data_IF_957347161898
#
_entry.id   IF_957347161898
#
_cell.length_a   1.000
_cell.length_b   1.000
_cell.length_c   1.000
_cell.angle_alpha   90.00
_cell.angle_beta   90.00
_cell.angle_gamma   90.00
#
_symmetry.space_group_name_H-M   'P 1'
#
loop_
_entity.id
_entity.type
_entity.pdbx_description
1 polymer ?
#
# COMPACT_ATOMS: atom_id res chain seq x y z
N UNK A 1 -4.72 18.57 4.30
CA UNK A 1 -4.08 17.37 4.36
C UNK A 1 -4.87 16.46 5.07
N UNK A 2 -5.20 14.79 4.44
CA UNK A 2 -6.20 14.59 3.92
C UNK A 2 -5.66 12.49 4.41
N UNK A 3 -6.50 12.45 5.83
CA UNK A 3 -6.22 11.12 6.07
C UNK A 3 -6.82 9.94 5.02
N UNK A 4 -7.01 8.51 4.21
CA UNK A 4 -8.04 7.88 3.18
C UNK A 4 -7.06 6.57 3.89
N UNK A 5 -8.06 5.39 3.66
CA UNK A 5 -7.70 3.99 3.33
C UNK A 5 -7.25 3.87 1.97
N UNK A 6 -6.53 3.33 1.71
CA UNK A 6 -6.25 2.44 0.56
C UNK A 6 -5.81 1.23 0.58
N UNK A 7 -6.11 0.17 -0.51
CA UNK A 7 -6.05 -1.08 -0.87
C UNK A 7 -5.79 -1.25 -1.63
N UNK A 8 -4.68 -2.30 -1.51
CA UNK A 8 -3.47 -2.66 -2.18
C UNK A 8 -4.04 -3.90 -3.16
N UNK A 9 -4.83 -4.19 -4.25
CA UNK A 9 -5.18 -5.09 -4.95
C UNK A 9 -3.85 -5.93 -5.64
N UNK A 10 -3.89 -7.54 -5.57
CA UNK A 10 -3.34 -8.11 -6.21
C UNK A 10 -1.48 -8.23 -6.17
N UNK A 11 -1.20 -7.87 -5.15
CA UNK A 11 -0.01 -7.91 -4.81
C UNK A 11 1.21 -9.65 -5.02
N UNK A 12 2.65 -9.80 -5.44
CA UNK A 12 2.86 -11.08 -5.12
C UNK A 12 2.66 -11.39 -3.90
N UNK A 13 2.78 -12.71 -3.60
CA UNK A 13 2.29 -12.92 -2.68
C UNK A 13 3.92 -12.89 -1.44
N UNK A 14 5.01 -12.54 -1.54
CA UNK A 14 6.09 -12.53 -1.13
C UNK A 14 6.26 -10.61 -0.82
N UNK A 15 5.40 -10.07 -1.45
CA UNK A 15 5.56 -8.36 -1.29
C UNK A 15 4.42 -8.04 0.09
N UNK A 16 3.88 -8.97 0.02
CA UNK A 16 2.91 -9.31 1.18
C UNK A 16 3.73 -8.87 2.77
N UNK A 17 5.34 -8.69 3.05
CA UNK A 17 5.86 -8.34 4.08
C UNK A 17 5.44 -6.97 4.77
N UNK A 18 5.54 -6.99 5.72
CA UNK A 18 5.03 -5.87 6.33
C UNK A 18 6.33 -4.23 5.93
N UNK A 19 7.39 -4.75 6.15
CA UNK A 19 8.39 -3.99 5.49
C UNK A 19 8.19 -2.95 4.41
N UNK A 20 7.91 -4.26 3.48
CA UNK A 20 7.87 -4.03 1.69
C UNK A 20 6.53 -2.89 2.06
N UNK A 21 5.24 -3.20 2.36
CA UNK A 21 4.24 -2.60 1.92
C UNK A 21 4.28 -1.03 3.20
N UNK A 22 4.98 -0.97 4.34
CA UNK A 22 5.40 -0.08 4.20
C UNK A 22 5.99 1.17 3.56
N UNK A 23 7.22 0.29 2.86
CA UNK A 23 7.86 1.39 1.96
C UNK A 23 6.77 2.00 0.92
N UNK A 24 6.25 0.59 0.67
CA UNK A 24 5.01 0.77 -0.93
C UNK A 24 4.19 2.62 -0.02
N UNK A 25 3.62 2.33 0.96
CA UNK A 25 3.03 3.44 1.44
C UNK A 25 3.31 4.66 1.57
N UNK A 26 4.79 4.33 2.20
CA UNK A 26 5.79 5.97 2.19
C UNK A 26 5.93 6.32 1.13
N UNK A 27 5.93 5.64 -0.41
CA UNK A 27 6.22 6.03 -1.79
C UNK A 27 4.85 6.95 -1.69
N UNK A 28 3.31 6.66 -1.49
CA UNK A 28 2.63 7.68 -1.43
C UNK A 28 1.97 8.62 -0.49
N UNK A 29 2.36 8.14 0.58
CA UNK A 29 2.25 9.36 1.85
C UNK A 29 2.80 8.66 3.19
N UNK A 30 2.41 9.61 4.33
CA UNK A 30 2.91 9.29 5.44
C UNK A 30 1.90 8.09 6.30
N UNK A 31 2.41 6.74 5.63
CA UNK A 31 1.57 5.20 6.43
C UNK A 31 1.21 5.69 8.16
N UNK A 32 0.23 5.61 8.36
CA UNK A 32 -0.51 5.92 9.64
C UNK A 32 -1.16 4.33 10.14
N UNK A 33 -1.65 4.12 9.46
CA UNK A 33 -1.48 2.33 10.00
C UNK A 33 -1.75 1.26 8.71
N UNK A 34 -1.39 0.03 9.42
CA UNK A 34 -1.13 -0.86 8.41
C UNK A 34 -2.50 -2.23 8.91
N UNK A 35 -3.59 -2.46 7.93
CA UNK A 35 -4.11 -3.43 7.78
C UNK A 35 -4.15 -4.86 7.32
N UNK A 36 -4.15 -5.77 7.75
CA UNK A 36 -4.32 -7.42 7.21
C UNK A 36 -5.16 -7.96 7.68
N UNK A 37 -5.72 -8.56 6.21
CA UNK A 37 -6.74 -9.57 6.54
C UNK A 37 -6.04 -10.50 6.01
N UNK A 38 -5.45 -11.52 6.11
CA UNK A 38 -5.16 -12.89 6.00
C UNK A 38 -6.40 -13.64 5.86
N UNK A 39 -6.61 -13.67 4.69
CA UNK A 39 -8.17 -14.80 4.28
C UNK A 39 -7.17 -16.09 4.96
N UNK A 40 -8.13 -16.74 5.56
CA UNK A 40 -6.90 -18.21 6.01
C UNK A 40 -6.87 -19.32 5.68
N UNK A 41 -6.67 -19.36 4.24
CA UNK A 41 -6.27 -20.47 2.91
C UNK A 41 -6.43 -20.18 1.78
N UNK A 42 -6.80 -19.80 1.16
CA UNK A 42 -7.29 -19.84 -0.44
C UNK A 42 -7.41 -18.93 -1.55
N UNK A 43 -7.85 -17.48 -0.91
CA UNK A 43 -7.69 -16.63 -2.19
C UNK A 43 -7.35 -15.25 -1.36
N UNK A 44 -6.55 -14.37 -1.53
CA UNK A 44 -6.73 -13.05 -1.99
C UNK A 44 -6.10 -12.27 0.03
N UNK A 45 -4.67 -12.39 0.04
CA UNK A 45 -4.22 -11.51 1.16
C UNK A 45 -4.62 -10.22 0.45
N UNK A 46 -5.28 -9.11 1.62
CA UNK A 46 -5.98 -7.78 1.44
C UNK A 46 -4.97 -6.98 2.48
N UNK A 47 -4.21 -6.06 1.72
CA UNK A 47 -4.01 -4.89 2.56
C UNK A 47 -4.69 -3.70 2.29
N UNK A 48 -4.95 -3.11 3.80
CA UNK A 48 -5.54 -1.96 3.58
C UNK A 48 -4.15 -1.15 4.72
N UNK A 49 -4.36 0.14 4.20
CA UNK A 49 -3.47 1.18 4.61
C UNK A 49 -4.21 2.50 5.04
N UNK A 50 -3.73 2.90 6.26
CA UNK A 50 -4.41 4.53 6.18
C UNK A 50 -2.97 5.50 5.91
N UNK A 51 -2.91 6.38 5.06
CA UNK A 51 -2.22 7.19 4.58
C UNK A 51 -2.78 8.47 5.11
N UNK A 52 -2.11 8.98 5.56
CA UNK A 52 -1.52 10.96 4.99
C UNK A 52 -1.40 11.48 3.48
N UNK A 53 -1.70 12.13 3.32
CA UNK A 53 -1.36 12.60 1.62
C UNK A 53 -1.87 14.03 1.49
N UNK A 54 -1.40 14.96 0.51
CA UNK A 54 -1.92 15.98 0.42
C UNK A 54 -2.29 16.61 -1.17
N UNK A 55 -3.56 16.82 -0.74
CA UNK A 55 -4.43 16.75 -2.33
C UNK A 55 -3.95 18.17 -2.99
N UNK A 56 -3.05 19.20 -2.42
CA UNK A 56 -2.45 20.44 -3.38
C UNK A 56 -1.54 20.11 -4.05
N UNK A 57 -1.24 18.51 -4.36
CA UNK A 57 0.28 17.98 -5.01
C UNK A 57 -0.68 16.80 -6.03
N UNK A 58 -0.10 16.66 -7.22
CA UNK A 58 -0.67 15.17 -7.67
C UNK A 58 -0.34 13.98 -7.28
N UNK A 59 -1.44 13.17 -7.33
CA UNK A 59 -1.59 12.17 -6.58
C UNK A 59 -0.50 11.45 -7.39
N UNK A 60 0.18 10.33 -6.18
CA UNK A 60 0.80 9.42 -6.97
C UNK A 60 -0.55 7.82 -7.41
N UNK A 61 -0.35 7.81 -9.21
CA UNK A 61 -0.89 6.76 -9.17
C UNK A 61 -0.94 5.58 -9.67
N UNK A 62 0.48 5.13 -9.90
CA UNK A 62 1.05 4.37 -10.08
C UNK A 62 2.91 4.09 -9.55
N UNK A 63 3.19 2.94 -8.74
CA UNK A 63 4.24 2.86 -8.37
C UNK A 63 5.42 1.92 -9.21
N UNK A 64 6.34 1.90 -9.49
CA UNK A 64 7.08 0.71 -10.12
C UNK A 64 7.91 0.30 -9.31
N UNK A 65 8.21 -0.94 -8.54
CA UNK A 65 8.88 -1.98 -7.93
C UNK A 65 9.72 -3.14 -8.85
N UNK A 66 11.20 -2.61 -8.76
CA UNK A 66 12.56 -2.90 -8.92
C UNK A 66 12.36 -3.01 -10.62
N UNK A 67 11.68 -2.22 -11.33
CA UNK A 67 11.74 -1.82 -12.77
C UNK A 67 12.87 -0.99 -13.47
N UNK A 68 13.12 -1.07 -14.41
CA UNK A 68 14.04 -0.42 -15.48
C UNK A 68 13.05 -0.05 -16.61
N UNK A 69 12.97 1.44 -16.89
CA UNK A 69 12.38 2.32 -17.62
C UNK A 69 11.93 1.51 -19.08
#
# INVERSE_FOLDING_TARGET
MVMAWIRLPRLPGHMYERKILWEIGGMIGRVAKLDFNFDNGVRGKFVRMEIYFNLGKALISQVLINGVL
#
